data_IF_042559831320
#
_entry.id   IF_042559831320
#
_cell.length_a   1.000
_cell.length_b   1.000
_cell.length_c   1.000
_cell.angle_alpha   90.00
_cell.angle_beta   90.00
_cell.angle_gamma   90.00
#
_symmetry.space_group_name_H-M   'P 1'
#
loop_
_entity.id
_entity.type
_entity.pdbx_description
1 polymer ?
#
# COMPACT_ATOMS: atom_id res chain seq x y z
N UNK A 1 -28.52 7.53 -21.57
CA UNK A 1 -28.40 5.61 -21.58
C UNK A 1 -26.35 5.59 -20.62
N UNK A 2 -26.46 4.81 -19.83
CA UNK A 2 -24.69 4.33 -19.73
C UNK A 2 -24.18 3.45 -20.85
N UNK A 3 -23.47 4.02 -21.52
CA UNK A 3 -22.55 2.83 -22.71
C UNK A 3 -22.38 1.95 -22.23
N UNK A 4 -22.48 0.64 -23.21
CA UNK A 4 -21.67 -0.84 -22.73
C UNK A 4 -20.03 -0.31 -22.44
N UNK A 5 -19.37 0.38 -22.54
CA UNK A 5 -17.95 0.48 -21.99
C UNK A 5 -18.51 1.24 -20.73
N UNK A 6 -19.04 1.95 -19.99
CA UNK A 6 -19.00 2.30 -18.74
C UNK A 6 -19.61 0.85 -18.03
N UNK A 7 -20.91 0.24 -18.51
CA UNK A 7 -20.96 -0.96 -17.84
C UNK A 7 -20.42 -1.99 -17.25
N UNK A 8 -19.79 -2.34 -18.41
CA UNK A 8 -18.18 -3.46 -18.29
C UNK A 8 -17.15 -2.78 -17.67
N UNK A 9 -16.99 -1.65 -17.52
CA UNK A 9 -16.24 -0.89 -16.23
C UNK A 9 -17.21 -1.03 -15.02
N UNK A 10 -18.10 -0.88 -14.71
CA UNK A 10 -19.16 -0.76 -13.34
C UNK A 10 -18.89 -2.67 -13.13
N UNK A 11 -19.24 -3.22 -13.78
CA UNK A 11 -19.39 -4.96 -13.34
C UNK A 11 -18.01 -5.54 -13.14
N UNK A 12 -16.64 -4.97 -13.77
CA UNK A 12 -15.82 -5.21 -13.55
C UNK A 12 -15.35 -4.87 -12.01
N UNK A 13 -15.52 -3.20 -11.17
CA UNK A 13 -15.14 -3.08 -10.37
C UNK A 13 -16.52 -3.74 -9.08
N UNK A 14 -17.64 -4.52 -9.49
CA UNK A 14 -18.45 -4.56 -8.35
C UNK A 14 -17.90 -6.21 -8.51
N UNK A 15 -16.90 -6.94 -8.87
CA UNK A 15 -16.13 -8.07 -9.02
C UNK A 15 -16.83 -9.19 -9.94
N UNK A 16 -18.03 -8.64 -10.38
CA UNK A 16 -18.99 -9.68 -11.83
C UNK A 16 -18.26 -10.12 -13.13
N UNK A 17 -17.12 -11.32 -13.03
CA UNK A 17 -15.91 -10.98 -13.91
C UNK A 17 -17.16 -11.57 -15.00
N UNK A 18 -18.05 -12.37 -14.71
CA UNK A 18 -18.21 -13.33 -15.95
C UNK A 18 -19.76 -11.91 -17.22
N UNK A 19 -20.21 -11.42 -15.98
CA UNK A 19 -20.57 -10.02 -16.81
C UNK A 19 -19.79 -9.45 -17.66
N UNK A 20 -18.71 -8.89 -16.91
CA UNK A 20 -17.63 -7.54 -17.62
C UNK A 20 -17.00 -8.38 -18.65
N UNK A 21 -16.97 -9.86 -18.71
CA UNK A 21 -16.60 -10.97 -19.98
C UNK A 21 -17.26 -10.56 -21.23
N UNK A 22 -18.40 -10.87 -20.84
CA UNK A 22 -19.51 -11.05 -21.93
C UNK A 22 -19.88 -9.41 -22.37
N UNK A 23 -19.60 -8.70 -21.84
CA UNK A 23 -19.95 -7.41 -22.28
C UNK A 23 -18.76 -6.44 -22.59
N UNK A 24 -17.33 -7.21 -22.61
CA UNK A 24 -15.85 -6.48 -23.31
C UNK A 24 -16.03 -7.18 -24.76
N UNK A 25 -16.71 -8.62 -24.89
CA UNK A 25 -16.78 -9.22 -26.01
C UNK A 25 -17.62 -8.55 -26.71
N UNK A 26 -18.60 -8.41 -26.50
CA UNK A 26 -19.71 -7.59 -27.37
C UNK A 26 -19.13 -6.29 -28.02
N UNK A 27 -18.65 -5.24 -26.64
CA UNK A 27 -17.68 -4.56 -27.63
C UNK A 27 -16.68 -4.79 -28.18
N UNK A 28 -15.63 -5.42 -28.21
CA UNK A 28 -15.06 -6.27 -29.12
C UNK A 28 -15.61 -6.51 -31.01
N UNK A 29 -16.98 -7.05 -30.90
CA UNK A 29 -17.55 -7.29 -32.02
C UNK A 29 -17.95 -6.38 -32.76
N UNK A 30 -18.26 -5.30 -31.90
CA UNK A 30 -18.30 -3.73 -32.84
C UNK A 30 -17.35 -2.93 -33.44
N UNK A 31 -15.78 -3.13 -32.30
CA UNK A 31 -14.73 -2.09 -32.58
C UNK A 31 -13.57 -3.34 -32.14
N UNK A 32 -12.82 -4.64 -33.13
CA UNK A 32 -12.48 -5.18 -32.94
C UNK A 32 -10.93 -4.76 -32.34
N UNK A 33 -10.52 -3.71 -32.88
CA UNK A 33 -9.38 -3.00 -32.43
C UNK A 33 -8.91 -2.33 -30.95
N UNK A 34 -10.21 -2.16 -30.24
CA UNK A 34 -9.99 -1.48 -29.31
C UNK A 34 -9.33 -2.47 -28.12
N UNK A 35 -7.99 -1.04 -27.93
CA UNK A 35 -6.83 -1.61 -26.74
C UNK A 35 -7.14 -1.74 -25.99
N UNK A 36 -8.15 -0.65 -25.47
CA UNK A 36 -8.28 -0.59 -24.19
C UNK A 36 -9.47 -1.76 -23.56
N UNK A 37 -10.35 -2.10 -24.37
CA UNK A 37 -11.10 -3.17 -24.26
C UNK A 37 -10.28 -4.89 -24.34
N UNK A 38 -9.79 -4.46 -25.11
CA UNK A 38 -9.00 -6.23 -25.00
C UNK A 38 -8.03 -6.53 -23.59
N UNK A 39 -7.47 -5.15 -23.14
CA UNK A 39 -6.53 -4.99 -22.15
C UNK A 39 -7.48 -5.20 -21.05
N UNK A 40 -8.98 -4.96 -21.09
CA UNK A 40 -9.91 -5.01 -19.47
C UNK A 40 -10.39 -6.28 -19.86
N UNK A 41 -10.91 -7.18 -21.34
CA UNK A 41 -11.27 -8.50 -21.25
C UNK A 41 -10.38 -9.22 -20.95
N UNK A 42 -8.93 -8.83 -21.11
CA UNK A 42 -7.85 -9.84 -20.95
C UNK A 42 -8.01 -9.71 -19.04
N UNK A 43 -7.85 -8.46 -18.77
CA UNK A 43 -8.21 -9.00 -16.92
C UNK A 43 -9.27 -9.46 -16.61
N UNK A 44 -10.12 -9.46 -16.96
CA UNK A 44 -11.36 -10.20 -16.78
C UNK A 44 -11.14 -11.28 -16.90
N UNK A 45 -10.19 -12.07 -17.95
CA UNK A 45 -10.23 -13.41 -17.99
C UNK A 45 -9.43 -13.98 -16.77
N UNK A 46 -8.03 -12.96 -16.29
CA UNK A 46 -7.25 -13.18 -15.41
C UNK A 46 -8.35 -13.61 -14.16
N UNK A 47 -9.03 -12.63 -13.75
CA UNK A 47 -9.32 -12.66 -12.70
C UNK A 47 -10.34 -13.79 -12.59
N UNK A 48 -10.87 -14.28 -13.46
CA UNK A 48 -12.10 -15.51 -13.74
C UNK A 48 -11.40 -16.61 -13.95
N UNK A 49 -9.79 -17.03 -13.69
CA UNK A 49 -9.22 -18.04 -13.67
C UNK A 49 -8.63 -18.73 -15.15
N UNK A 50 -8.68 -17.79 -16.18
CA UNK A 50 -8.20 -18.57 -17.89
C UNK A 50 -7.25 -17.04 -18.09
N UNK A 51 -6.01 -17.73 -17.67
CA UNK A 51 -4.98 -17.55 -17.63
C UNK A 51 -4.43 -17.25 -19.21
N UNK A 52 -4.86 -18.33 -20.21
CA UNK A 52 -4.23 -18.75 -21.54
C UNK A 52 -5.11 -17.85 -22.46
N UNK A 53 -5.88 -17.32 -22.33
CA UNK A 53 -7.32 -16.16 -23.37
C UNK A 53 -6.87 -15.01 -22.49
N UNK A 54 -6.36 -14.51 -21.15
CA UNK A 54 -6.06 -13.44 -21.17
C UNK A 54 -4.34 -13.11 -21.73
N UNK A 55 -3.36 -14.45 -22.12
CA UNK A 55 -2.22 -14.14 -22.53
C UNK A 55 -2.47 -13.81 -23.90
N UNK A 56 -3.37 -14.56 -24.86
CA UNK A 56 -3.58 -14.85 -26.21
C UNK A 56 -4.04 -12.93 -26.16
N UNK A 57 -4.78 -12.34 -25.51
CA UNK A 57 -5.16 -10.56 -25.74
C UNK A 57 -4.27 -9.79 -25.66
N UNK A 58 -3.34 -9.96 -24.47
CA UNK A 58 -2.23 -9.33 -24.33
C UNK A 58 -1.28 -9.25 -25.58
N UNK A 59 -1.35 -10.38 -26.03
CA UNK A 59 0.07 -10.54 -27.54
C UNK A 59 -1.08 -9.95 -28.26
N UNK A 60 -2.48 -9.85 -28.43
CA UNK A 60 -2.67 -9.09 -29.55
C UNK A 60 -2.81 -8.02 -29.31
N UNK A 61 -3.07 -7.16 -28.27
CA UNK A 61 -2.33 -5.97 -28.06
C UNK A 61 -0.98 -5.66 -28.23
N UNK A 62 -0.04 -6.22 -27.71
CA UNK A 62 1.66 -5.84 -28.30
C UNK A 62 1.77 -5.75 -29.50
N UNK A 63 0.78 -6.67 -30.38
CA UNK A 63 0.51 -6.32 -31.91
C UNK A 63 0.17 -5.22 -32.35
N UNK A 64 -0.97 -4.99 -32.05
CA UNK A 64 -1.30 -3.48 -32.52
C UNK A 64 -0.84 -2.41 -31.65
N UNK A 65 -0.40 -2.22 -30.34
CA UNK A 65 0.28 -1.38 -30.06
C UNK A 65 1.71 -2.38 -28.58
N UNK A 66 2.90 -2.04 -29.60
CA UNK A 66 3.95 -2.52 -29.07
C UNK A 66 4.69 -2.62 -27.84
N UNK A 67 3.89 -0.92 -27.28
CA UNK A 67 4.96 -0.11 -26.13
C UNK A 67 4.08 -0.35 -25.57
N UNK A 68 2.57 -0.91 -25.37
CA UNK A 68 1.60 -1.05 -24.02
C UNK A 68 1.93 -1.52 -22.97
N UNK A 69 2.61 -0.71 -21.86
CA UNK A 69 2.87 -1.09 -20.69
C UNK A 69 2.09 -2.17 -20.25
N UNK A 70 0.58 -1.79 -19.98
CA UNK A 70 0.10 -2.81 -19.72
C UNK A 70 -0.20 -4.57 -20.11
N UNK A 71 0.34 -4.43 -20.96
CA UNK A 71 0.04 -5.82 -22.08
C UNK A 71 1.49 -6.44 -21.73
N UNK A 72 2.51 -5.33 -21.97
CA UNK A 72 3.85 -5.98 -21.44
C UNK A 72 3.97 -6.88 -20.20
N UNK A 73 3.61 -5.50 -18.72
CA UNK A 73 3.55 -6.13 -17.38
C UNK A 73 2.90 -7.31 -17.00
N UNK A 74 1.87 -7.06 -17.86
CA UNK A 74 0.73 -8.66 -17.54
C UNK A 74 1.28 -9.54 -17.76
N UNK A 75 1.80 -9.56 -19.59
CA UNK A 75 2.85 -11.00 -19.95
C UNK A 75 3.99 -11.20 -18.97
N UNK A 76 4.78 -10.16 -18.81
CA UNK A 76 5.74 -10.55 -17.83
C UNK A 76 5.13 -11.63 -16.65
N UNK A 77 4.11 -11.37 -15.97
CA UNK A 77 3.87 -11.87 -15.04
C UNK A 77 3.00 -13.10 -15.00
N UNK A 78 2.54 -13.07 -16.55
CA UNK A 78 1.75 -14.55 -16.59
C UNK A 78 2.88 -15.42 -16.94
N UNK A 79 4.04 -15.26 -17.78
CA UNK A 79 5.34 -16.18 -17.60
C UNK A 79 6.25 -16.26 -16.56
N UNK A 80 5.92 -15.44 -15.49
CA UNK A 80 6.93 -15.80 -14.22
C UNK A 80 6.20 -17.31 -13.40
N UNK A 81 4.90 -17.36 -13.83
CA UNK A 81 3.78 -17.92 -13.15
C UNK A 81 4.51 -19.55 -13.68
N UNK A 82 5.13 -20.31 -13.83
CA UNK A 82 5.33 -21.72 -14.36
C UNK A 82 4.75 -22.28 -12.71
N UNK A 83 4.76 -21.96 -11.84
CA UNK A 83 4.62 -22.70 -10.53
C UNK A 83 2.69 -22.44 -10.32
N UNK A 84 2.08 -23.43 -10.41
CA UNK A 84 0.43 -23.29 -10.52
C UNK A 84 0.36 -23.25 -8.97
N UNK A 85 0.15 -21.70 -8.36
CA UNK A 85 -0.37 -21.88 -7.41
C UNK A 85 -1.59 -20.53 -7.33
N UNK A 86 -2.73 -20.60 -6.88
CA UNK A 86 -3.57 -19.68 -7.16
C UNK A 86 -3.35 -18.32 -6.61
N UNK A 87 -3.52 -17.40 -7.24
CA UNK A 87 -3.49 -15.96 -7.49
C UNK A 87 -4.57 -15.44 -6.54
N UNK A 88 -3.87 -14.54 -5.50
CA UNK A 88 -5.23 -14.04 -4.15
C UNK A 88 -4.98 -12.58 -5.71
N UNK A 89 -6.50 -12.48 -5.66
CA UNK A 89 -6.59 -11.28 -6.06
C UNK A 89 -6.90 -9.95 -5.14
N UNK A 90 -5.93 -9.04 -5.06
CA UNK A 90 -6.37 -8.17 -4.11
C UNK A 90 -6.74 -6.87 -4.48
N UNK A 91 -8.30 -6.78 -4.79
CA UNK A 91 -9.16 -5.63 -5.41
C UNK A 91 -9.41 -5.22 -4.31
N UNK A 92 -9.52 -5.17 -3.00
CA UNK A 92 -9.78 -4.59 -1.77
C UNK A 92 -9.12 -4.79 -0.56
N UNK A 93 -7.98 -5.26 -0.40
CA UNK A 93 -6.55 -5.64 0.59
C UNK A 93 -6.46 -4.03 0.60
N UNK A 94 -5.98 -3.28 0.14
CA UNK A 94 -4.90 -1.97 -0.16
C UNK A 94 -5.51 -0.54 -0.05
N UNK A 95 -6.89 -0.72 0.65
CA UNK A 95 -7.25 0.37 0.43
C UNK A 95 -6.69 1.26 1.28
N UNK A 96 -5.76 2.62 1.41
CA UNK A 96 -5.08 3.67 2.33
C UNK A 96 -5.87 4.09 2.95
N UNK A 97 -6.12 3.60 4.22
CA UNK A 97 -7.27 4.81 5.21
C UNK A 97 -6.04 5.57 5.36
N UNK A 98 -6.25 6.83 5.83
CA UNK A 98 -5.36 7.72 6.40
C UNK A 98 -5.29 7.16 8.04
N UNK A 99 -3.89 7.46 8.48
CA UNK A 99 -3.35 7.13 9.99
C UNK A 99 -3.89 5.90 10.71
N UNK A 100 -4.12 4.66 9.35
CA UNK A 100 -4.71 3.28 9.77
C UNK A 100 -3.55 2.33 8.53
N UNK A 101 -3.25 3.02 7.85
CA UNK A 101 -2.49 1.90 6.99
C UNK A 101 -1.46 2.97 6.41
N UNK A 102 -0.47 2.19 5.90
CA UNK A 102 0.82 2.30 5.52
C UNK A 102 1.53 1.41 4.36
N UNK A 103 1.99 1.86 2.85
CA UNK A 103 2.98 1.74 2.36
C UNK A 103 4.47 1.54 2.93
N UNK A 104 4.98 0.52 2.85
CA UNK A 104 6.67 0.76 3.70
C UNK A 104 7.62 0.06 3.00
N UNK A 105 8.51 0.40 2.49
CA UNK A 105 9.76 -0.48 2.04
C UNK A 105 10.13 -0.97 3.21
N UNK A 106 10.91 -2.12 2.90
CA UNK A 106 11.43 -2.77 3.89
C UNK A 106 12.66 -2.44 3.80
N UNK A 107 13.70 -2.58 5.11
CA UNK A 107 15.02 -2.65 4.82
C UNK A 107 15.67 -4.09 5.39
N UNK A 108 16.87 -4.15 4.88
CA UNK A 108 17.91 -5.39 5.55
C UNK A 108 16.84 -6.50 4.86
N UNK A 109 16.33 -6.53 3.65
CA UNK A 109 15.76 -7.87 2.97
C UNK A 109 16.34 -8.88 2.38
N UNK A 110 15.66 -10.11 2.88
CA UNK A 110 16.30 -11.41 2.46
C UNK A 110 16.81 -11.34 1.19
N UNK A 111 17.56 -13.04 1.28
CA UNK A 111 18.03 -12.85 0.38
C UNK A 111 17.10 -13.70 -1.39
N UNK A 112 18.01 -13.17 -2.23
CA UNK A 112 16.96 -13.01 -3.65
C UNK A 112 16.29 -14.14 -4.02
N UNK A 113 16.93 -15.53 -3.58
CA UNK A 113 15.91 -16.55 -3.01
C UNK A 113 14.88 -16.79 -2.82
N UNK A 114 14.76 -15.79 -1.66
CA UNK A 114 13.33 -15.64 -0.35
C UNK A 114 12.64 -15.08 -1.27
N UNK A 115 13.00 -14.08 -1.30
CA UNK A 115 12.41 -12.59 -2.01
C UNK A 115 11.60 -13.36 -3.74
N UNK A 116 12.33 -13.77 -4.06
CA UNK A 116 11.28 -14.66 -5.62
C UNK A 116 10.74 -15.79 -5.38
N UNK A 117 10.18 -15.90 -4.04
CA UNK A 117 9.11 -16.95 -3.33
C UNK A 117 7.89 -16.06 -2.98
N UNK A 118 8.36 -14.69 -2.93
CA UNK A 118 7.32 -14.04 -1.75
C UNK A 118 6.03 -13.87 -2.99
N UNK A 119 5.01 -13.42 -2.69
CA UNK A 119 3.70 -13.25 -3.67
C UNK A 119 2.86 -11.59 -2.86
N UNK A 120 2.74 -10.99 -3.79
CA UNK A 120 1.64 -9.82 -3.88
C UNK A 120 0.37 -10.50 -3.15
N UNK A 121 0.18 -9.91 -2.16
CA UNK A 121 -1.14 -10.27 -1.05
C UNK A 121 -0.74 -11.09 0.45
N UNK A 122 0.36 -11.85 -0.12
CA UNK A 122 0.85 -12.86 0.93
C UNK A 122 0.95 -11.99 2.65
N UNK A 123 0.28 -12.94 3.32
CA UNK A 123 0.32 -12.11 4.70
C UNK A 123 1.82 -12.38 5.39
N UNK A 124 2.39 -11.46 6.10
CA UNK A 124 3.42 -11.65 6.83
C UNK A 124 3.27 -11.21 8.43
N UNK A 125 3.62 -12.18 8.86
CA UNK A 125 3.83 -12.41 10.74
C UNK A 125 5.06 -10.95 11.09
N UNK A 126 4.28 -10.43 11.87
CA UNK A 126 5.72 -8.96 12.61
C UNK A 126 6.00 -9.45 13.69
N UNK A 127 7.35 -9.20 14.19
CA UNK A 127 7.33 -9.97 15.33
C UNK A 127 8.83 -8.40 16.03
N UNK A 128 8.79 -8.28 17.31
CA UNK A 128 9.58 -7.35 17.87
C UNK A 128 10.84 -8.01 18.44
N UNK A 129 11.99 -8.16 17.62
CA UNK A 129 13.69 -7.94 18.39
C UNK A 129 14.46 -6.91 18.67
N UNK A 130 15.15 -7.63 19.28
CA UNK A 130 15.94 -6.11 20.03
C UNK A 130 15.57 -4.45 19.49
N UNK A 131 14.34 -4.50 19.62
CA UNK A 131 13.82 -2.83 19.53
C UNK A 131 13.67 -2.66 18.33
N UNK A 132 13.67 -3.81 17.33
CA UNK A 132 13.05 -3.43 15.82
C UNK A 132 12.16 -4.47 15.69
N UNK A 133 11.29 -4.14 14.47
CA UNK A 133 9.69 -5.21 13.80
C UNK A 133 10.50 -5.49 12.37
N UNK A 134 10.72 -7.24 12.67
CA UNK A 134 11.12 -8.27 12.05
C UNK A 134 9.61 -8.66 10.96
N UNK A 135 9.72 -8.93 9.67
CA UNK A 135 8.79 -9.57 9.17
C UNK A 135 9.08 -10.83 8.41
N UNK A 136 8.27 -11.70 8.90
CA UNK A 136 8.12 -13.37 8.43
C UNK A 136 7.54 -13.56 7.49
N UNK A 137 7.61 -14.83 6.82
CA UNK A 137 6.62 -15.65 5.70
C UNK A 137 6.01 -16.38 6.56
N UNK A 138 5.08 -17.26 5.59
CA UNK A 138 4.37 -18.28 6.35
C UNK A 138 4.56 -19.59 6.57
N UNK A 139 6.26 -19.72 6.02
CA UNK A 139 7.29 -20.91 6.16
C UNK A 139 8.07 -20.42 7.21
N UNK A 140 8.21 -19.08 8.04
CA UNK A 140 9.00 -18.73 9.19
C UNK A 140 10.62 -18.28 8.58
N UNK A 141 10.47 -17.87 7.12
CA UNK A 141 11.40 -17.57 6.60
C UNK A 141 11.70 -16.02 6.60
N UNK A 142 12.93 -15.26 7.35
CA UNK A 142 13.06 -13.97 6.85
C UNK A 142 12.66 -13.41 5.73
N UNK A 143 11.53 -11.90 5.92
CA UNK A 143 11.95 -11.37 5.14
C UNK A 143 12.40 -10.10 4.20
N UNK A 144 12.40 -9.21 5.44
CA UNK A 144 13.25 -7.88 5.90
C UNK A 144 12.54 -7.35 7.45
N UNK A 145 13.13 -6.25 7.42
CA UNK A 145 12.47 -5.30 8.59
C UNK A 145 12.14 -3.85 8.41
N UNK A 146 11.28 -3.51 9.19
CA UNK A 146 10.64 -2.64 8.84
C UNK A 146 11.50 -1.04 9.04
N UNK A 147 11.55 0.22 8.65
CA UNK A 147 12.34 1.55 9.28
C UNK A 147 12.55 1.70 10.49
N UNK A 148 13.67 1.80 10.87
CA UNK A 148 13.46 2.11 12.44
C UNK A 148 12.83 3.25 13.04
N UNK A 149 12.31 4.37 12.29
CA UNK A 149 11.58 5.89 12.60
C UNK A 149 10.06 4.84 12.92
N UNK A 150 9.97 4.44 11.83
CA UNK A 150 8.52 3.60 11.86
C UNK A 150 8.35 2.48 12.97
N UNK A 151 9.32 1.78 12.98
CA UNK A 151 9.27 0.72 13.76
C UNK A 151 9.39 0.80 15.45
N UNK A 152 10.17 1.78 15.39
CA UNK A 152 9.99 2.54 17.24
C UNK A 152 8.73 3.05 17.60
N UNK A 153 7.88 3.70 16.77
CA UNK A 153 6.55 3.99 17.01
C UNK A 153 5.67 3.00 17.16
N UNK A 154 5.48 1.81 16.12
CA UNK A 154 5.01 0.78 16.23
C UNK A 154 4.77 -0.09 17.07
N UNK A 155 6.50 -0.38 17.95
CA UNK A 155 6.57 -0.90 19.05
C UNK A 155 5.93 -0.30 20.08
N UNK A 156 5.92 1.42 20.56
CA UNK A 156 4.86 1.49 21.45
C UNK A 156 3.61 1.15 21.47
N UNK A 157 3.14 1.35 20.02
CA UNK A 157 1.94 0.71 19.93
C UNK A 157 1.18 -0.35 20.27
N UNK A 158 2.13 -1.52 19.84
CA UNK A 158 1.85 -2.61 19.81
C UNK A 158 1.95 -3.08 21.50
N UNK A 159 2.70 -2.84 21.75
CA UNK A 159 3.34 -2.77 23.50
C UNK A 159 2.02 -2.56 24.72
N UNK A 160 1.42 -1.40 23.95
CA UNK A 160 0.07 -1.13 24.41
C UNK A 160 -1.10 -1.84 24.33
N UNK A 161 -0.88 -2.59 23.64
CA UNK A 161 -2.27 -3.44 22.80
C UNK A 161 -2.81 -3.63 21.32
N UNK A 162 -2.06 -2.29 20.52
CA UNK A 162 -2.30 -2.26 19.44
C UNK A 162 -2.13 -3.58 18.88
N UNK A 163 -3.04 -3.77 17.55
CA UNK A 163 -2.55 -5.24 16.47
C UNK A 163 -2.25 -4.35 15.19
N UNK A 164 -1.96 -5.15 14.73
CA UNK A 164 -1.18 -4.94 13.30
C UNK A 164 -1.10 -6.18 12.06
N UNK A 165 -1.93 -5.86 10.89
CA UNK A 165 -1.68 -7.06 9.79
C UNK A 165 -0.79 -6.49 8.63
N UNK A 166 0.26 -7.40 8.24
CA UNK A 166 1.38 -6.69 6.95
C UNK A 166 0.85 -8.25 5.86
N UNK A 167 0.89 -7.10 4.19
CA UNK A 167 0.46 -7.77 3.62
C UNK A 167 1.78 -7.45 2.17
N UNK A 168 2.42 -8.56 1.72
CA UNK A 168 3.42 -8.24 0.75
C UNK A 168 2.68 -7.26 -0.28
N UNK A 169 3.00 -5.92 -0.71
CA UNK A 169 2.16 -5.42 -1.87
C UNK A 169 2.64 -5.12 -3.24
N UNK A 170 4.55 -5.08 -2.99
CA UNK A 170 5.25 -5.15 -4.00
C UNK A 170 6.49 -6.17 -4.02
N UNK A 171 6.80 -6.77 -5.14
CA UNK A 171 8.35 -7.60 -4.99
C UNK A 171 8.81 -7.25 -6.09
N UNK A 172 9.89 -6.72 -6.18
CA UNK A 172 10.93 -6.58 -7.07
C UNK A 172 12.24 -7.12 -6.77
N UNK A 173 12.96 -7.08 -7.79
CA UNK A 173 14.69 -7.72 -7.64
C UNK A 173 15.59 -7.47 -6.08
N UNK A 174 15.64 -6.21 -5.96
CA UNK A 174 16.11 -5.61 -5.11
C UNK A 174 15.31 -5.28 -3.99
N UNK A 175 13.47 -5.07 -3.97
CA UNK A 175 12.98 -4.01 -3.11
C UNK A 175 12.02 -4.97 -2.83
N UNK A 176 11.52 -4.89 -1.52
CA UNK A 176 9.88 -5.08 -0.87
C UNK A 176 9.13 -4.27 0.01
N UNK A 177 8.00 -3.93 -0.87
CA UNK A 177 7.27 -3.08 -0.22
C UNK A 177 6.41 -3.77 0.44
N UNK A 178 5.44 -3.70 1.78
CA UNK A 178 4.53 -4.29 2.75
C UNK A 178 3.39 -3.24 2.86
N UNK A 179 2.57 -3.36 2.56
CA UNK A 179 1.34 -3.08 3.06
C UNK A 179 0.95 -3.03 4.85
N UNK A 180 0.88 -2.42 5.56
CA UNK A 180 0.62 -2.34 6.95
C UNK A 180 -0.26 -1.70 7.33
N UNK A 181 -1.49 -1.99 7.90
CA UNK A 181 -2.63 -2.22 8.26
C UNK A 181 -2.99 -2.35 9.96
N UNK A 182 -3.62 -1.34 10.73
CA UNK A 182 -3.63 -0.71 12.13
C UNK A 182 -5.45 -2.24 11.94
N UNK A 183 -5.32 -3.06 12.45
CA UNK A 183 -6.68 -3.76 12.99
C UNK A 183 -7.35 -3.23 14.03
N UNK A 184 -6.67 -2.86 15.12
CA UNK A 184 -7.02 -2.88 16.74
C UNK A 184 -6.61 -1.21 17.12
N UNK A 185 -6.98 -0.43 17.47
CA UNK A 185 -6.63 0.45 18.45
C UNK A 185 -7.16 0.59 19.77
N UNK A 186 -6.36 1.45 21.10
CA UNK A 186 -6.69 0.62 22.46
C UNK A 186 -7.21 2.53 22.07
N UNK A 187 -7.75 2.50 23.44
CA UNK A 187 -8.10 3.93 24.16
C UNK A 187 -6.92 4.72 24.17
N UNK A 188 -5.80 4.33 24.72
CA UNK A 188 -4.83 5.24 25.28
C UNK A 188 -4.27 6.03 23.75
N UNK A 189 -4.29 5.72 23.01
CA UNK A 189 -3.68 6.04 21.39
C UNK A 189 -5.07 6.27 20.93
N UNK A 190 -6.43 6.45 21.22
CA UNK A 190 -7.51 7.26 20.61
C UNK A 190 -7.46 8.53 19.11
N UNK A 191 -6.50 8.77 19.71
CA UNK A 191 -5.96 10.22 19.34
C UNK A 191 -4.59 10.59 18.32
N UNK A 192 -4.35 9.67 18.41
CA UNK A 192 -2.88 9.20 17.68
C UNK A 192 -2.87 8.20 16.94
N UNK A 193 -2.71 8.69 15.72
CA UNK A 193 -2.43 7.71 14.79
C UNK A 193 -1.56 6.79 14.31
N UNK A 194 -1.41 5.87 14.24
CA UNK A 194 -0.08 4.84 14.06
C UNK A 194 0.70 5.47 12.80
N UNK A 195 0.35 5.84 11.79
CA UNK A 195 0.69 6.35 10.72
C UNK A 195 0.95 7.61 10.85
N UNK A 196 1.79 8.47 10.59
CA UNK A 196 1.93 9.89 9.96
C UNK A 196 2.26 9.98 8.69
N UNK A 197 1.50 10.85 8.12
CA UNK A 197 1.61 11.30 6.32
C UNK A 197 3.22 12.23 6.75
N UNK A 198 3.89 12.09 5.86
CA UNK A 198 5.07 13.05 5.93
C UNK A 198 4.98 14.89 6.39
N UNK A 199 3.71 15.40 6.41
CA UNK A 199 3.59 16.72 6.98
C UNK A 199 3.30 17.14 8.04
N UNK A 200 3.07 15.90 8.81
CA UNK A 200 2.14 15.59 10.52
C UNK A 200 2.96 15.25 11.36
N UNK A 201 4.37 15.28 10.73
CA UNK A 201 5.84 14.46 11.55
C UNK A 201 6.30 15.87 12.76
N UNK A 202 6.05 17.13 12.29
CA UNK A 202 5.89 18.63 12.94
C UNK A 202 5.19 18.76 14.08
N UNK A 203 3.90 18.12 13.99
CA UNK A 203 2.37 18.28 14.81
C UNK A 203 2.60 17.59 15.83
N UNK A 204 3.10 16.67 16.20
CA UNK A 204 3.33 15.25 17.22
C UNK A 204 4.32 15.13 17.96
N UNK A 205 4.97 16.19 17.15
CA UNK A 205 6.63 16.31 18.48
C UNK A 205 6.25 16.41 20.09
N UNK A 206 5.71 15.15 20.74
CA UNK A 206 5.73 15.21 22.40
C UNK A 206 6.90 16.69 22.56
N UNK A 207 6.01 17.77 23.56
CA UNK A 207 6.79 18.31 24.31
C UNK A 207 8.01 17.77 25.10
N UNK A 208 9.19 17.70 25.22
CA UNK A 208 10.02 17.16 25.80
C UNK A 208 10.14 17.91 26.79
N UNK A 209 9.56 17.59 28.01
CA UNK A 209 9.83 18.58 29.04
C UNK A 209 10.84 18.24 29.96
N UNK A 210 11.75 19.96 30.03
CA UNK A 210 12.92 19.80 30.29
C UNK A 210 13.51 21.03 30.45
N UNK A 211 12.51 21.86 31.75
CA UNK A 211 13.52 22.34 32.73
C UNK A 211 13.09 23.38 33.57
N UNK A 212 12.56 23.54 34.90
CA UNK A 212 12.48 24.52 35.37
C UNK A 212 13.59 25.00 35.96
N UNK A 213 13.62 26.63 36.08
CA UNK A 213 14.04 27.18 37.22
C UNK A 213 13.41 28.59 37.53
N UNK A 214 13.37 28.54 38.72
CA UNK A 214 12.10 29.53 39.49
C UNK A 214 13.23 30.83 39.86
N UNK A 215 12.68 31.77 39.59
CA UNK A 215 13.05 33.01 41.35
C UNK A 215 13.81 34.19 40.22
N UNK A 216 13.46 35.53 39.92
CA UNK A 216 12.92 36.15 41.14
C UNK A 216 12.17 37.54 40.86
N UNK A 217 11.24 37.90 41.44
CA UNK A 217 10.02 39.27 41.97
C UNK A 217 11.17 40.31 40.95
N UNK A 218 9.62 41.41 41.01
CA UNK A 218 9.46 43.04 40.27
C UNK A 218 9.35 43.46 41.77
N UNK A 219 10.26 44.58 42.28
CA UNK A 219 8.86 45.58 41.46
C UNK A 219 9.00 46.91 40.64
N UNK A 220 7.83 47.33 40.36
CA UNK A 220 7.62 48.84 39.84
C UNK A 220 8.16 49.99 40.43
N UNK A 221 8.51 51.30 39.47
CA UNK A 221 7.78 52.44 39.62
C UNK A 221 7.54 53.16 38.89
N UNK A 222 6.16 53.76 38.79
CA UNK A 222 5.71 54.86 37.87
C UNK A 222 6.43 56.06 37.79
N UNK A 223 6.69 57.08 37.04
CA UNK A 223 6.37 58.22 36.86
C UNK A 223 6.69 58.75 35.49
N UNK A 224 5.63 59.37 34.95
CA UNK A 224 4.74 60.83 34.00
C UNK A 224 5.76 61.08 32.93
N UNK A 225 5.24 61.46 31.84
CA UNK A 225 4.83 61.96 30.81
C UNK A 225 5.66 63.31 31.37
N UNK A 226 6.93 64.04 30.08
CA UNK A 226 6.94 65.20 29.83
C UNK A 226 7.44 65.62 28.16
N UNK A 227 7.24 66.75 27.68
CA UNK A 227 7.16 66.86 26.41
C UNK A 227 8.61 67.18 25.98
N UNK A 228 8.52 67.75 24.55
CA UNK A 228 9.52 68.69 24.03
C UNK A 228 10.52 68.17 22.70
N UNK A 229 9.81 68.41 21.69
CA UNK A 229 10.61 69.26 20.39
C UNK A 229 12.55 68.95 20.41
N UNK A 230 12.65 68.19 19.35
CA UNK A 230 13.39 69.19 18.27
C UNK A 230 13.66 68.04 17.15
#
# INVERSE_FOLDING_TARGET
>A
MVSLKSQAIQTALVGDWPNAVSLNQLILQEEPNDIDTMNRLAFAFLSSGNPNDAKNLYEKVLMLDMKNPIAIRNLKRLNDFTVKRPSIIINNLFIEEPGKTKVIELINIADKKVISHLRSGEKLDIRIKRSKLFTYDSEDQFVGMLPDDLGQRLINFIEAGNEYESYVRTVDNNKVTVFLRETKRVKKFRNQPSFVSGNDKAKFALPTSASATKTKAQPKSDTSLDDDES
#
